data_IF_714956510934
#
_entry.id   IF_714956510934
#
_cell.length_a   1.000
_cell.length_b   1.000
_cell.length_c   1.000
_cell.angle_alpha   90.00
_cell.angle_beta   90.00
_cell.angle_gamma   90.00
#
_symmetry.space_group_name_H-M   'P 1'
#
loop_
_entity.id
_entity.type
_entity.pdbx_description
1 polymer ?
#
# COMPACT_ATOMS: atom_id res chain seq x y z
N UNK A 1 60.23 -1.36 20.72
CA UNK A 1 59.07 -0.76 20.23
C UNK A 1 58.35 -1.26 19.44
N UNK A 2 57.40 -2.25 20.14
CA UNK A 2 56.03 -2.78 18.98
C UNK A 2 55.00 -1.50 18.50
N UNK A 3 54.88 -1.68 16.86
CA UNK A 3 53.96 -1.13 16.62
C UNK A 3 52.75 -1.54 16.41
N UNK A 4 51.44 -1.03 16.97
CA UNK A 4 49.99 -1.46 16.88
C UNK A 4 49.54 -1.19 15.62
N UNK A 5 49.25 -2.54 14.81
CA UNK A 5 48.65 -2.51 13.94
C UNK A 5 47.10 -2.32 14.06
N UNK A 6 46.66 -0.63 13.95
CA UNK A 6 44.98 -0.51 14.05
C UNK A 6 44.15 -1.60 13.14
N UNK A 7 43.19 -2.69 13.48
CA UNK A 7 42.06 -3.50 12.49
C UNK A 7 41.15 -1.93 12.83
N UNK A 8 40.91 -1.75 11.48
CA UNK A 8 39.39 -0.83 10.95
C UNK A 8 38.60 -1.96 10.97
N UNK A 9 37.43 -2.00 11.06
CA UNK A 9 36.43 -2.59 10.71
C UNK A 9 35.32 -1.56 10.50
N UNK A 10 35.59 -2.36 8.50
CA UNK A 10 34.69 -1.22 7.93
C UNK A 10 33.08 -2.04 8.30
N UNK A 11 31.93 -1.72 8.78
CA UNK A 11 30.59 -2.08 9.03
C UNK A 11 29.72 -1.41 7.12
N UNK A 12 29.91 -2.41 6.47
CA UNK A 12 29.05 -2.18 5.28
C UNK A 12 27.70 -1.83 5.57
N UNK A 13 27.05 -0.46 5.65
CA UNK A 13 26.12 -0.45 5.06
C UNK A 13 25.15 -1.15 4.23
N UNK A 14 24.62 -1.84 4.18
CA UNK A 14 23.33 -2.24 3.14
C UNK A 14 22.77 -1.09 3.01
N UNK A 15 22.42 -0.54 2.11
CA UNK A 15 21.33 0.07 1.55
C UNK A 15 19.89 -0.92 1.99
N UNK A 16 18.86 -0.40 2.70
CA UNK A 16 17.67 -1.13 2.08
C UNK A 16 17.15 -1.00 0.99
N UNK A 17 16.64 -1.80 -0.01
CA UNK A 17 16.10 -1.97 -1.17
C UNK A 17 14.94 -0.92 -0.90
N UNK A 18 14.67 0.38 -2.54
CA UNK A 18 13.69 0.67 -2.15
C UNK A 18 11.90 -0.09 -2.72
N UNK A 19 11.10 0.28 -1.52
CA UNK A 19 10.34 -0.38 -1.51
C UNK A 19 9.21 -0.30 -3.08
N UNK A 20 8.97 -1.83 -3.94
CA UNK A 20 8.67 -2.14 -4.54
C UNK A 20 6.88 -1.62 -5.07
N UNK A 21 6.27 -1.64 -3.51
CA UNK A 21 4.81 -1.36 -3.54
C UNK A 21 4.73 -0.50 -2.82
N UNK A 22 3.90 0.46 -2.93
CA UNK A 22 3.79 1.30 -0.84
C UNK A 22 1.80 0.99 -0.84
N UNK A 23 1.31 1.48 -0.08
CA UNK A 23 0.10 2.22 0.54
C UNK A 23 -0.02 3.58 -0.13
N UNK A 24 -0.97 3.87 -1.06
CA UNK A 24 -1.15 5.03 -1.55
C UNK A 24 -2.22 5.79 -1.09
N UNK A 25 -3.30 5.22 -0.80
CA UNK A 25 -4.55 5.58 0.48
C UNK A 25 -5.08 4.11 1.11
N UNK A 26 -6.04 4.37 1.90
CA UNK A 26 -6.23 3.66 2.89
C UNK A 26 -8.04 4.11 3.45
N UNK A 27 -8.82 3.73 3.10
CA UNK A 27 -9.89 4.10 4.18
C UNK A 27 -10.40 2.89 5.22
N UNK A 28 -11.60 3.77 6.47
CA UNK A 28 -12.41 3.04 7.17
C UNK A 28 -13.70 2.67 6.73
N UNK A 29 -14.00 3.49 5.79
CA UNK A 29 -15.68 3.29 4.91
C UNK A 29 -16.42 3.97 5.78
N UNK A 30 -17.65 3.61 5.48
CA UNK A 30 -18.92 4.74 5.56
C UNK A 30 -18.95 4.23 7.63
N UNK A 31 -19.22 4.88 8.56
CA UNK A 31 -18.87 4.64 9.87
C UNK A 31 -18.32 3.90 10.54
N UNK A 32 -17.67 3.42 9.52
CA UNK A 32 -16.36 2.42 10.01
C UNK A 32 -16.26 1.43 10.05
N UNK A 33 -17.08 0.85 8.52
CA UNK A 33 -17.52 -0.35 8.23
C UNK A 33 -17.25 -0.13 6.90
N UNK A 34 -16.55 -1.28 5.63
CA UNK A 34 -16.63 -1.16 4.49
C UNK A 34 -15.37 -0.87 4.08
N UNK A 35 -13.80 -1.30 4.57
CA UNK A 35 -12.51 -0.71 4.65
C UNK A 35 -12.22 -1.35 3.17
N UNK A 36 -10.78 -0.35 3.19
CA UNK A 36 -10.17 -0.72 1.67
C UNK A 36 -8.98 0.09 1.99
N UNK A 37 -7.92 -0.41 0.97
CA UNK A 37 -6.41 -0.25 0.56
C UNK A 37 -6.31 -0.09 -0.96
N UNK A 38 -5.37 1.11 -0.75
CA UNK A 38 -5.13 1.16 -2.34
C UNK A 38 -3.50 1.43 -2.23
N UNK A 39 -3.21 0.32 -3.25
CA UNK A 39 -1.95 0.18 -3.26
C UNK A 39 -1.18 1.30 -4.97
N UNK A 40 -0.56 2.05 -4.49
CA UNK A 40 0.97 1.90 -5.59
C UNK A 40 1.86 1.06 -5.92
N UNK A 41 1.79 0.73 -7.03
CA UNK A 41 3.23 -0.13 -8.42
C UNK A 41 3.93 0.81 -8.19
N UNK A 42 5.20 0.75 -7.78
CA UNK A 42 6.16 1.50 -7.93
C UNK A 42 7.28 0.97 -8.88
N UNK A 43 7.59 -0.59 -9.24
CA UNK A 43 8.80 -1.37 -9.83
C UNK A 43 9.79 -0.66 -8.91
N UNK A 44 11.36 -0.99 -10.18
CA UNK A 44 12.02 -0.74 -9.57
C UNK A 44 13.08 0.17 -10.61
N UNK A 45 11.80 0.75 -10.95
CA UNK A 45 11.97 2.46 -11.59
C UNK A 45 10.35 2.36 -12.98
N UNK A 46 10.42 3.63 -13.07
CA UNK A 46 9.72 3.79 -14.39
C UNK A 46 9.61 3.06 -15.82
N UNK A 47 8.36 1.91 -16.09
CA UNK A 47 8.64 1.42 -17.06
C UNK A 47 8.81 -0.15 -17.07
N UNK A 48 9.03 -0.24 -15.53
CA UNK A 48 8.92 -1.81 -15.58
C UNK A 48 7.95 -2.50 -14.62
N UNK A 49 8.14 -3.72 -14.38
CA UNK A 49 7.36 -4.73 -13.82
C UNK A 49 6.99 -4.95 -12.47
N UNK A 50 6.31 -5.72 -11.86
CA UNK A 50 6.70 -6.06 -10.58
C UNK A 50 5.92 -7.78 -11.12
N UNK A 51 6.22 -8.38 -9.86
CA UNK A 51 5.84 -10.17 -9.96
C UNK A 51 4.95 -9.79 -8.11
N UNK A 52 3.67 -9.92 -8.13
CA UNK A 52 3.06 -10.22 -7.20
C UNK A 52 2.28 -10.93 -6.50
N UNK A 53 2.98 -11.92 -7.55
CA UNK A 53 2.39 -13.52 -6.71
C UNK A 53 2.85 -14.28 -5.80
N UNK A 54 1.94 -14.71 -4.84
CA UNK A 54 1.94 -14.77 -3.29
C UNK A 54 2.24 -13.83 -2.44
N UNK A 55 2.51 -12.30 -2.60
CA UNK A 55 2.40 -11.12 -1.86
C UNK A 55 1.11 -11.16 -0.67
N UNK A 56 1.82 -10.53 0.32
CA UNK A 56 0.19 -10.44 0.95
C UNK A 56 0.13 -8.76 1.65
N UNK A 57 -0.95 -8.58 1.76
CA UNK A 57 -1.32 -7.31 2.71
C UNK A 57 -1.90 -7.86 4.42
N UNK A 58 -1.19 -7.61 5.25
CA UNK A 58 -1.55 -7.66 6.58
C UNK A 58 -2.04 -6.35 7.24
N UNK A 59 -2.98 -6.50 8.27
CA UNK A 59 -2.83 -5.22 9.35
C UNK A 59 -2.31 -6.26 10.39
N UNK A 60 -1.75 -5.16 11.67
CA UNK A 60 -1.90 -6.31 13.29
C UNK A 60 -2.58 -5.48 13.93
N UNK A 61 -3.82 -6.00 14.22
CA UNK A 61 -4.65 -6.02 15.25
C UNK A 61 -4.42 -6.42 16.57
N UNK A 62 -2.94 -7.22 16.53
CA UNK A 62 -2.44 -8.13 17.85
C UNK A 62 -2.20 -9.13 17.85
N UNK A 63 -2.42 -9.78 16.78
CA UNK A 63 -2.09 -11.47 16.37
C UNK A 63 -1.01 -10.92 14.97
N UNK A 64 -0.41 -12.09 15.26
CA UNK A 64 1.02 -12.12 14.43
C UNK A 64 0.31 -12.50 12.71
N UNK A 65 -0.90 -12.92 12.70
CA UNK A 65 -1.46 -12.68 11.01
C UNK A 65 -2.35 -11.77 10.92
N UNK A 66 -2.58 -10.53 11.72
CA UNK A 66 -3.32 -9.79 11.80
C UNK A 66 -5.05 -10.08 11.56
N UNK A 67 -6.12 -9.06 11.65
CA UNK A 67 -7.37 -9.44 11.29
C UNK A 67 -7.57 -9.26 9.66
N UNK A 68 -6.67 -7.91 8.80
CA UNK A 68 -6.80 -8.72 7.62
C UNK A 68 -5.71 -8.95 7.18
N UNK A 69 -5.59 -10.28 6.68
CA UNK A 69 -4.81 -11.14 5.88
C UNK A 69 -4.97 -11.49 4.08
N UNK A 70 -4.58 -11.13 3.48
CA UNK A 70 -5.14 -11.07 1.41
C UNK A 70 -3.50 -11.56 1.50
N UNK A 71 -3.65 -12.38 0.39
CA UNK A 71 -2.41 -12.97 -0.35
C UNK A 71 -3.24 -12.85 -2.02
N UNK A 72 -2.10 -12.13 -2.56
CA UNK A 72 -1.97 -12.32 -4.02
C UNK A 72 -2.19 -13.32 -4.86
N UNK A 73 -2.89 -13.94 -5.15
CA UNK A 73 -2.89 -15.49 -6.18
C UNK A 73 -1.83 -15.69 -7.04
N UNK A 74 -1.12 -17.04 -6.79
CA UNK A 74 -0.11 -17.39 -7.98
C UNK A 74 -0.73 -17.84 -9.44
N UNK A 75 -1.17 -16.66 -10.13
CA UNK A 75 -1.74 -16.57 -11.50
C UNK A 75 -1.14 -15.75 -12.34
N UNK A 76 -0.50 -15.53 -13.75
CA UNK A 76 -0.05 -14.83 -14.62
C UNK A 76 -0.74 -13.53 -14.68
N UNK A 77 -2.12 -13.44 -14.39
CA UNK A 77 -2.87 -11.68 -13.52
C UNK A 77 -1.56 -10.84 -13.15
N UNK A 78 -1.11 -11.54 -12.16
CA UNK A 78 -0.25 -10.68 -10.92
C UNK A 78 1.13 -11.27 -11.40
N UNK A 79 1.28 -11.79 -12.25
CA UNK A 79 3.34 -11.83 -12.87
C UNK A 79 3.87 -10.48 -13.37
N UNK A 80 3.68 -10.05 -13.58
CA UNK A 80 3.72 -8.81 -14.54
C UNK A 80 2.99 -7.36 -14.84
N UNK A 81 2.38 -6.73 -12.87
CA UNK A 81 2.17 -5.74 -13.12
C UNK A 81 3.20 -4.54 -13.23
N UNK A 82 2.02 -3.54 -14.14
CA UNK A 82 3.49 -2.40 -14.29
C UNK A 82 3.37 -1.44 -13.19
N UNK A 83 4.12 -0.39 -13.44
CA UNK A 83 4.58 0.18 -12.82
C UNK A 83 3.66 2.03 -12.60
N UNK A 84 3.36 1.97 -11.82
CA UNK A 84 2.02 3.22 -12.00
C UNK A 84 0.98 2.91 -11.58
N UNK A 85 0.37 1.28 -11.63
CA UNK A 85 -0.70 0.99 -11.25
C UNK A 85 -1.10 1.19 -10.08
N UNK A 86 -2.32 1.41 -9.64
CA UNK A 86 -2.88 1.19 -8.44
C UNK A 86 -4.03 0.24 -8.81
N UNK A 87 -3.62 -0.43 -7.45
CA UNK A 87 -4.66 -1.79 -6.75
C UNK A 87 -5.56 -1.24 -5.86
N UNK A 88 -6.70 -1.29 -5.89
CA UNK A 88 -8.07 -0.94 -4.70
C UNK A 88 -8.54 -2.19 -4.31
N UNK A 89 -8.11 -2.36 -3.14
CA UNK A 89 -9.05 -3.95 -2.72
C UNK A 89 -9.79 -3.25 -1.59
N UNK A 90 -11.04 -3.73 -1.78
CA UNK A 90 -11.89 -3.34 -0.41
C UNK A 90 -12.37 -4.91 0.24
N UNK A 91 -13.21 -4.50 1.29
CA UNK A 91 -13.89 -5.42 2.44
C UNK A 91 -15.28 -5.75 1.61
N UNK A 92 -14.88 -6.93 0.50
CA UNK A 92 -16.22 -7.58 -0.02
C UNK A 92 -17.64 -7.87 0.44
N UNK A 93 -17.27 -8.48 1.78
CA UNK A 93 -18.43 -8.72 2.67
C UNK A 93 -19.48 -7.42 3.20
N UNK A 94 -19.05 -6.41 2.92
CA UNK A 94 -19.65 -5.30 3.45
C UNK A 94 -19.76 -4.16 2.33
N UNK A 95 -19.81 -4.38 1.05
CA UNK A 95 -20.37 -3.25 0.02
C UNK A 95 -20.95 -2.09 0.22
N UNK A 96 -22.17 -2.37 0.92
CA UNK A 96 -23.25 -1.37 1.24
C UNK A 96 -22.53 0.09 2.42
N UNK A 97 -21.59 -0.41 2.50
CA UNK A 97 -20.99 0.69 3.66
C UNK A 97 -19.34 1.32 2.95
N UNK A 98 -19.13 1.04 1.36
CA UNK A 98 -18.24 1.58 0.89
C UNK A 98 -18.76 3.23 0.54
N UNK A 99 -17.75 4.00 0.52
CA UNK A 99 -17.99 5.50 0.22
C UNK A 99 -18.64 5.64 -1.09
N UNK A 100 -19.59 6.38 -1.23
CA UNK A 100 -20.52 6.47 -2.17
C UNK A 100 -20.10 6.85 -3.37
N UNK A 101 -18.71 7.63 -3.50
CA UNK A 101 -17.59 7.63 -4.88
C UNK A 101 -16.67 6.61 -4.88
N UNK A 102 -16.96 5.36 -3.79
CA UNK A 102 -16.20 4.28 -4.80
C UNK A 102 -15.84 3.67 -6.01
N UNK A 103 -14.85 3.22 -6.69
CA UNK A 103 -14.93 2.96 -8.10
C UNK A 103 -15.75 1.58 -7.99
N UNK A 104 -16.16 1.42 -9.64
CA UNK A 104 -16.21 -0.36 -9.82
C UNK A 104 -15.60 -0.88 -10.11
N UNK A 105 -15.76 -2.25 -9.69
CA UNK A 105 -14.98 -3.59 -10.07
C UNK A 105 -14.29 -3.26 -11.16
N UNK A 106 -13.19 -3.60 -11.33
CA UNK A 106 -12.16 -3.23 -12.31
C UNK A 106 -11.09 -4.41 -12.42
N UNK A 107 -10.57 -5.26 -13.74
CA UNK A 107 -9.64 -6.15 -13.56
C UNK A 107 -8.91 -5.94 -15.37
N UNK A 108 -9.07 -5.00 -15.71
CA UNK A 108 -8.12 -4.43 -16.67
C UNK A 108 -6.86 -3.42 -16.62
N UNK A 109 -5.96 -4.68 -16.34
CA UNK A 109 -4.26 -4.02 -16.07
C UNK A 109 -4.15 -3.16 -17.43
N UNK A 110 -4.39 -2.40 -18.22
CA UNK A 110 -3.98 -1.77 -19.32
C UNK A 110 -3.96 0.01 -18.80
N UNK A 111 -5.38 0.17 -18.55
CA UNK A 111 -5.41 1.55 -17.99
C UNK A 111 -4.48 1.85 -16.38
N UNK A 112 -3.59 0.89 -16.08
CA UNK A 112 -3.36 0.92 -14.57
C UNK A 112 -4.38 1.11 -13.34
N UNK A 113 -5.58 0.59 -13.53
CA UNK A 113 -6.46 0.47 -12.01
C UNK A 113 -7.30 -0.76 -12.55
N UNK A 114 -6.95 -1.12 -11.30
CA UNK A 114 -7.10 -2.12 -11.05
C UNK A 114 -8.06 -2.21 -9.46
N UNK A 115 -9.57 -2.54 -9.30
CA UNK A 115 -10.52 -2.44 -8.45
C UNK A 115 -10.82 -4.26 -8.13
N UNK A 116 -10.23 -4.86 -7.18
CA UNK A 116 -10.21 -6.24 -6.39
C UNK A 116 -11.30 -6.31 -5.36
N UNK A 117 -12.30 -6.86 -5.66
CA UNK A 117 -13.37 -7.71 -4.18
C UNK A 117 -12.12 -8.24 -3.58
N UNK A 118 -12.03 -7.59 -2.36
CA UNK A 118 -11.53 -8.21 -1.01
C UNK A 118 -12.16 -9.88 -0.78
N UNK A 119 -12.21 -10.82 -1.61
CA UNK A 119 -12.32 -12.48 -1.65
C UNK A 119 -11.85 -13.08 -2.16
N UNK A 120 -11.89 -14.32 -1.53
CA UNK A 120 -10.92 -15.69 -1.98
C UNK A 120 -11.96 -16.00 -3.62
N UNK A 121 -10.73 -15.90 -4.51
CA UNK A 121 -11.23 -16.01 -5.88
C UNK A 121 -10.14 -16.27 -7.29
N UNK A 122 -10.55 -15.69 -7.97
CA UNK A 122 -9.26 -15.42 -8.88
C UNK A 122 -8.25 -14.68 -8.74
N UNK A 123 -8.08 -13.98 -8.00
CA UNK A 123 -7.27 -12.69 -7.67
C UNK A 123 -6.78 -12.36 -6.56
N UNK A 124 -7.49 -12.90 -5.68
CA UNK A 124 -6.91 -12.83 -4.30
C UNK A 124 -7.30 -14.51 -3.68
N UNK A 125 -7.00 -14.60 -2.41
CA UNK A 125 -6.89 -15.73 -0.96
C UNK A 125 -7.30 -14.71 -0.10
N UNK A 126 -8.40 -15.19 0.54
CA UNK A 126 -8.58 -14.07 1.57
C UNK A 126 -8.71 -14.69 2.50
N UNK A 127 -7.31 -14.66 3.40
CA UNK A 127 -7.21 -15.81 4.87
C UNK A 127 -8.10 -14.98 5.68
N UNK A 128 -8.28 -13.77 6.22
CA UNK A 128 -9.18 -13.36 7.09
C UNK A 128 -9.15 -11.58 6.23
N UNK A 129 -9.98 -10.68 7.13
CA UNK A 129 -10.65 -9.70 6.59
C UNK A 129 -11.85 -9.42 7.79
N UNK A 130 -11.09 -8.55 9.00
CA UNK A 130 -11.98 -8.26 10.48
C UNK A 130 -11.69 -6.61 10.41
N UNK A 131 -11.29 -6.14 8.91
CA UNK A 131 -11.24 -4.79 9.18
C UNK A 131 -10.54 -4.02 9.33
N UNK A 132 -9.89 -2.73 9.20
CA UNK A 132 -8.84 -2.18 10.11
C UNK A 132 -9.49 -1.52 11.54
N UNK A 133 -8.26 -1.92 12.02
CA UNK A 133 -8.80 -1.30 13.69
C UNK A 133 -8.90 1.06 13.63
N UNK A 134 -10.09 1.06 13.58
CA UNK A 134 -10.21 2.54 13.75
C UNK A 134 -9.88 3.15 14.64
N UNK A 135 -8.94 2.79 16.13
CA UNK A 135 -8.66 2.99 16.60
C UNK A 135 -6.96 3.49 16.70
N UNK A 136 -6.24 2.81 15.83
CA UNK A 136 -5.13 2.55 15.39
C UNK A 136 -4.22 1.13 14.85
N UNK A 137 -3.63 0.89 13.98
CA UNK A 137 -3.12 -0.09 12.91
C UNK A 137 -1.94 0.10 12.54
N UNK A 138 -1.69 -1.53 11.71
CA UNK A 138 -0.26 -1.23 11.25
C UNK A 138 -0.49 -2.26 9.81
N UNK A 139 -0.62 -1.38 8.84
CA UNK A 139 -0.72 -1.89 7.18
C UNK A 139 0.52 -2.88 6.68
N UNK A 140 0.64 -3.47 6.42
CA UNK A 140 2.23 -4.50 6.18
C UNK A 140 1.82 -4.34 4.34
N UNK A 141 2.66 -4.81 3.41
CA UNK A 141 2.95 -5.22 2.18
C UNK A 141 4.14 -5.91 2.72
N UNK A 142 3.84 -7.78 1.96
CA UNK A 142 5.05 -8.82 2.29
C UNK A 142 5.25 -9.26 0.91
N UNK A 143 6.63 -9.30 0.42
CA UNK A 143 6.72 -10.14 -0.94
C UNK A 143 6.56 -11.75 -0.51
N UNK A 144 6.60 -12.30 -1.28
CA UNK A 144 6.47 -14.02 -1.77
C UNK A 144 7.47 -14.93 -0.73
N UNK A 145 8.27 -14.08 -0.48
CA UNK A 145 9.63 -14.38 0.34
C UNK A 145 9.06 -14.06 2.19
N UNK A 146 8.57 -13.21 2.39
CA UNK A 146 8.01 -13.02 3.90
C UNK A 146 8.46 -11.75 4.10
N UNK A 147 9.44 -10.86 3.60
CA UNK A 147 10.55 -9.59 3.48
C UNK A 147 9.46 -8.53 3.42
N UNK A 148 9.56 -7.46 4.71
CA UNK A 148 8.42 -6.32 4.04
C UNK A 148 9.03 -5.51 3.17
N UNK A 149 8.09 -5.20 2.42
CA UNK A 149 8.26 -3.92 1.37
C UNK A 149 7.70 -2.97 1.88
N UNK A 150 7.03 -2.76 2.03
CA UNK A 150 6.28 -1.15 2.71
C UNK A 150 5.49 -1.70 4.29
N UNK A 151 5.29 -0.90 4.67
CA UNK A 151 4.62 -0.46 6.09
C UNK A 151 4.24 0.90 6.08
N UNK A 152 2.93 1.00 6.99
CA UNK A 152 2.48 2.25 7.69
C UNK A 152 2.09 1.55 8.99
N UNK A 153 1.96 3.02 10.04
CA UNK A 153 1.31 2.87 11.78
C UNK A 153 0.62 3.94 11.57
N UNK A 154 -0.51 3.68 12.09
CA UNK A 154 -1.65 4.94 12.12
C UNK A 154 -2.34 4.89 13.78
N UNK A 155 -2.60 5.71 14.02
CA UNK A 155 -3.45 6.14 15.37
C UNK A 155 -2.26 5.31 16.58
N UNK A 156 -3.16 4.57 17.53
CA UNK A 156 -2.18 4.55 19.03
C UNK A 156 -1.07 3.32 18.75
N UNK A 157 -1.03 3.00 17.30
CA UNK A 157 -0.40 1.78 17.28
C UNK A 157 1.24 2.18 16.70
N UNK A 158 2.71 1.50 16.73
CA UNK A 158 4.00 2.19 16.32
C UNK A 158 4.50 1.11 15.72
N UNK A 159 4.26 0.82 14.59
CA UNK A 159 5.26 -0.88 14.01
C UNK A 159 6.23 -0.17 12.58
N UNK A 160 6.71 0.80 12.88
CA UNK A 160 7.27 0.90 11.57
C UNK A 160 6.87 1.95 10.58
N UNK A 161 7.89 2.45 9.59
CA UNK A 161 7.36 3.35 8.17
C UNK A 161 7.05 4.12 8.50
N UNK A 162 6.14 4.78 8.03
CA UNK A 162 5.18 6.07 8.37
C UNK A 162 4.59 6.14 9.61
N UNK A 163 4.67 7.40 9.97
CA UNK A 163 3.15 6.89 11.54
C UNK A 163 2.58 8.13 11.03
N UNK A 164 0.85 7.99 10.78
CA UNK A 164 0.39 8.75 10.43
C UNK A 164 -0.51 9.04 11.80
N UNK A 165 -1.65 10.11 11.84
CA UNK A 165 -2.56 10.14 12.84
C UNK A 165 -3.65 9.48 13.06
N UNK A 166 -4.54 9.32 13.90
CA UNK A 166 -5.37 8.66 13.86
C UNK A 166 -6.81 8.55 12.77
N UNK A 167 -6.87 7.61 11.98
CA UNK A 167 -7.73 7.52 11.35
C UNK A 167 -8.86 6.88 11.14
N UNK A 168 -9.84 7.26 12.19
CA UNK A 168 -11.61 7.35 12.67
C UNK A 168 -12.33 7.02 11.45
N UNK A 169 -13.43 6.28 12.05
CA UNK A 169 -14.89 6.32 11.27
C UNK A 169 -14.82 6.78 10.60
N UNK A 170 -15.05 6.27 8.97
CA UNK A 170 -15.89 7.56 8.09
C UNK A 170 -14.81 8.31 7.40
N UNK A 171 -13.67 8.07 7.92
CA UNK A 171 -12.01 8.79 7.61
C UNK A 171 -11.14 7.60 6.65
N UNK A 172 -10.59 8.51 5.99
CA UNK A 172 -9.38 7.83 5.45
C UNK A 172 -7.91 8.32 5.47
N UNK A 173 -7.15 7.75 4.66
CA UNK A 173 -5.37 8.55 4.86
C UNK A 173 -5.11 8.51 3.17
N UNK A 174 -4.39 9.64 2.81
CA UNK A 174 -4.07 9.20 1.61
C UNK A 174 -2.75 10.25 1.50
N UNK A 175 -2.05 9.75 0.33
CA UNK A 175 -0.55 10.18 0.01
C UNK A 175 -0.42 11.29 -0.51
N UNK A 176 0.08 12.82 -0.27
CA UNK A 176 -0.28 13.92 -1.31
C UNK A 176 1.02 13.89 -2.20
N UNK A 177 2.08 13.35 -1.98
CA UNK A 177 3.43 13.62 -2.61
C UNK A 177 3.81 12.48 -3.79
N UNK A 178 4.76 12.50 -4.56
CA UNK A 178 5.18 12.02 -5.28
C UNK A 178 6.40 11.32 -5.34
N UNK A 179 7.35 10.81 -4.30
CA UNK A 179 8.09 10.02 -4.12
C UNK A 179 8.00 8.92 -2.95
N UNK A 180 9.63 8.09 -3.15
CA UNK A 180 9.68 7.11 -2.01
C UNK A 180 10.61 7.69 -0.74
N UNK A 181 10.97 8.99 -1.01
CA UNK A 181 11.72 9.47 0.56
C UNK A 181 10.19 9.98 0.86
N UNK A 182 9.36 10.68 -0.24
CA UNK A 182 8.46 11.35 0.25
C UNK A 182 6.76 11.36 1.16
N UNK A 183 6.80 9.41 0.70
CA UNK A 183 5.93 8.83 1.49
C UNK A 183 6.39 8.25 2.94
N UNK A 184 7.48 8.60 3.35
CA UNK A 184 7.92 8.57 4.77
C UNK A 184 7.83 9.55 5.86
N UNK A 185 7.73 10.68 5.40
CA UNK A 185 7.01 11.94 5.87
C UNK A 185 4.99 11.75 5.99
N UNK A 186 4.92 12.04 7.37
CA UNK A 186 3.83 12.51 7.66
C UNK A 186 3.22 13.56 7.43
N UNK A 187 4.10 14.56 7.25
CA UNK A 187 3.12 15.69 6.07
C UNK A 187 2.54 15.71 4.81
N UNK A 188 3.45 14.51 4.48
CA UNK A 188 2.97 14.69 3.22
C UNK A 188 2.19 13.42 2.78
N UNK A 189 1.15 13.03 3.62
CA UNK A 189 -0.08 12.54 4.52
C UNK A 189 -1.40 13.76 4.69
N UNK A 190 -2.37 13.19 4.09
CA UNK A 190 -3.85 13.92 4.75
C UNK A 190 -4.28 12.73 5.44
N UNK A 191 -5.65 12.75 6.41
CA UNK A 191 -6.38 12.16 6.99
C UNK A 191 -7.94 13.30 6.83
N UNK A 192 -8.57 12.76 6.30
CA UNK A 192 -9.99 13.36 6.87
C UNK A 192 -11.01 12.28 6.20
N UNK A 193 -11.92 13.00 5.78
CA UNK A 193 -13.34 12.46 5.68
C UNK A 193 -13.02 11.54 4.44
N UNK A 194 -13.63 10.11 4.56
CA UNK A 194 -14.11 9.17 3.52
C UNK A 194 -15.39 9.28 2.52
N UNK A 195 -15.51 10.43 1.82
CA UNK A 195 -16.54 11.00 1.15
C UNK A 195 -16.01 11.69 -0.50
N UNK A 196 -17.08 12.42 -0.80
CA UNK A 196 -16.48 12.69 -2.30
C UNK A 196 -15.37 14.50 -2.19
N UNK A 197 -15.02 14.68 -2.47
CA UNK A 197 -13.87 15.87 -2.01
C UNK A 197 -13.16 15.94 -0.44
N UNK A 198 -12.77 14.38 -0.35
CA UNK A 198 -11.98 13.55 0.58
C UNK A 198 -11.16 13.00 -0.40
N UNK A 199 -11.34 11.45 0.45
CA UNK A 199 -11.00 10.34 -0.33
C UNK A 199 -10.92 10.07 -1.77
N UNK A 200 -9.73 9.51 -2.40
CA UNK A 200 -9.82 9.32 -3.97
C UNK A 200 -9.47 8.30 -4.62
N UNK A 201 -10.39 6.80 -4.10
CA UNK A 201 -10.05 5.68 -4.52
C UNK A 201 -10.34 5.33 -6.08
N UNK A 202 -8.96 4.40 -6.69
CA UNK A 202 -9.18 4.31 -7.87
C UNK A 202 -8.38 5.94 -8.29
N UNK A 203 -8.12 6.97 -8.00
CA UNK A 203 -7.38 8.15 -8.39
C UNK A 203 -6.35 8.85 -7.75
N UNK A 204 -5.67 9.73 -8.66
CA UNK A 204 -4.62 10.27 -8.19
C UNK A 204 -5.25 11.47 -6.66
N UNK A 205 -4.35 11.52 -5.55
CA UNK A 205 -4.44 12.05 -4.42
C UNK A 205 -4.29 13.69 -4.14
N UNK A 206 -3.51 13.67 -5.56
CA UNK A 206 -2.79 15.06 -5.66
C UNK A 206 -2.66 15.53 -6.92
N UNK A 207 -1.93 16.69 -8.11
CA UNK A 207 -1.51 16.77 -8.83
C UNK A 207 0.36 15.95 -8.75
N UNK A 208 1.03 16.12 -7.78
CA UNK A 208 2.08 15.93 -7.32
C UNK A 208 2.04 14.07 -7.49
N UNK A 209 1.09 13.72 -6.62
CA UNK A 209 0.62 12.45 -7.07
C UNK A 209 0.62 11.77 -8.46
N UNK A 210 -0.28 12.51 -8.89
CA UNK A 210 -0.86 12.43 -10.86
C UNK A 210 1.08 12.12 -11.61
N UNK A 211 1.37 13.13 -10.97
CA UNK A 211 3.08 13.22 -11.54
C UNK A 211 3.48 12.15 -12.02
N UNK A 212 3.75 11.98 -10.65
CA UNK A 212 4.57 10.73 -10.08
C UNK A 212 4.03 9.51 -10.36
N UNK A 213 2.89 9.51 -10.35
CA UNK A 213 2.37 8.13 -11.60
C UNK A 213 2.39 7.76 -13.24
N UNK A 214 2.28 9.02 -13.60
CA UNK A 214 2.57 9.21 -14.81
C UNK A 214 3.80 8.95 -15.02
N UNK A 215 5.00 9.13 -14.03
CA UNK A 215 6.69 9.30 -14.44
C UNK A 215 6.62 7.80 -14.11
N UNK A 216 5.81 6.70 -13.10
CA UNK A 216 6.06 5.69 -13.40
C UNK A 216 5.91 4.98 -14.59
N UNK A 217 4.96 5.27 -15.24
CA UNK A 217 4.44 4.74 -16.50
C UNK A 217 5.16 4.99 -17.52
N UNK A 218 6.31 5.70 -17.61
CA UNK A 218 7.22 6.06 -18.29
C UNK A 218 8.37 5.03 -18.90
N UNK A 219 8.69 4.92 -19.67
CA UNK A 219 10.09 3.59 -19.86
C UNK A 219 11.23 4.75 -19.89
N UNK A 220 12.36 4.55 -19.33
CA UNK A 220 13.62 5.68 -19.35
C UNK A 220 13.86 6.22 -21.43
N UNK A 221 14.00 6.97 -21.73
CA UNK A 221 14.52 7.33 -23.09
C UNK A 221 15.67 5.88 -23.10
N UNK A 222 15.52 5.78 -23.83
CA UNK A 222 16.57 5.29 -24.88
C UNK A 222 18.00 5.76 -25.19
#
# INVERSE_FOLDING_TARGET
MRKALGLVLLWGLVAAAAPLVIVNEFGQGRAGFGEWVELLVVGEGPGTFVDLRGWTIQDYQGDSRGGVYIKFKDSEFWAQVPAGTLIVIYNAGDVPNLPAHFPKDDFDPEDFLLVIPGKTGDYLEVLRWEGLANTGDCVYIVDARGEVVFRLSYGQRQCGGVQLGNVDRGQAAWYLGGSLEGILIPENWKVGPDAPGGSTPGAPNSEENAAWMTYLRTPPEK
#
